data_IF_662230176153
#
_entry.id   IF_662230176153
#
_cell.length_a   1.000
_cell.length_b   1.000
_cell.length_c   1.000
_cell.angle_alpha   90.00
_cell.angle_beta   90.00
_cell.angle_gamma   90.00
#
_symmetry.space_group_name_H-M   'P 1'
#
loop_
_entity.id
_entity.type
_entity.pdbx_description
1 polymer ?
#
# COMPACT_ATOMS: atom_id res chain seq x y z
N UNK A 1 5.04 -7.42 34.68
CA UNK A 1 4.14 -7.87 34.45
C UNK A 1 3.13 -7.17 34.60
N UNK A 2 3.20 -6.07 34.57
CA UNK A 2 1.77 -5.19 35.15
C UNK A 2 1.68 -3.55 34.56
N UNK A 3 2.84 -3.19 33.55
CA UNK A 3 2.93 -2.00 32.84
C UNK A 3 2.00 -1.12 32.05
N UNK A 4 1.66 -2.36 31.35
CA UNK A 4 1.26 -1.76 29.70
C UNK A 4 -0.54 -1.24 30.09
N UNK A 5 -0.96 -1.97 30.90
CA UNK A 5 -2.41 -2.06 30.69
C UNK A 5 -2.73 -0.32 31.50
N UNK A 6 -1.71 0.12 32.66
CA UNK A 6 -1.70 1.19 33.35
C UNK A 6 -1.48 2.61 32.65
N UNK A 7 -0.63 2.47 31.80
CA UNK A 7 0.15 3.14 31.04
C UNK A 7 -0.85 3.35 29.33
N UNK A 8 -1.50 2.58 29.07
CA UNK A 8 -2.91 3.14 28.26
C UNK A 8 -3.87 3.53 29.01
N UNK A 9 -4.47 3.24 29.87
CA UNK A 9 -5.47 3.57 31.12
C UNK A 9 -5.35 5.58 31.29
N UNK A 10 -3.84 5.70 31.35
CA UNK A 10 -3.81 6.98 31.88
C UNK A 10 -3.58 7.92 30.68
N UNK A 11 -3.69 7.43 29.49
CA UNK A 11 -3.30 8.32 28.19
C UNK A 11 -5.17 8.47 27.56
N UNK A 12 -5.64 7.47 27.84
CA UNK A 12 -7.08 7.77 27.11
C UNK A 12 -7.45 8.94 28.46
N UNK A 13 -6.99 9.19 29.07
CA UNK A 13 -7.81 9.88 30.19
C UNK A 13 -7.73 11.42 29.92
N UNK A 14 -6.39 12.02 29.45
CA UNK A 14 -5.75 13.10 28.58
C UNK A 14 -6.63 13.73 27.51
N UNK A 15 -6.86 12.56 26.43
CA UNK A 15 -6.86 13.20 25.12
C UNK A 15 -8.49 13.45 24.78
N UNK A 16 -9.62 13.31 25.88
CA UNK A 16 -10.61 13.54 25.53
C UNK A 16 -11.42 14.95 25.11
N UNK A 17 -10.14 15.86 26.00
CA UNK A 17 -11.05 17.37 26.21
C UNK A 17 -9.99 18.49 25.06
N UNK A 18 -9.19 17.55 24.24
CA UNK A 18 -8.78 18.23 23.03
C UNK A 18 -9.35 18.29 21.28
N UNK A 19 -9.82 16.76 21.35
CA UNK A 19 -10.03 16.25 20.12
C UNK A 19 -11.20 16.65 19.64
N UNK A 20 -12.35 17.52 19.72
CA UNK A 20 -13.60 17.87 19.63
C UNK A 20 -13.59 19.03 18.63
N UNK A 21 -12.97 20.09 17.99
CA UNK A 21 -12.45 21.07 17.59
C UNK A 21 -11.85 21.27 16.47
N UNK A 22 -10.61 20.56 16.42
CA UNK A 22 -9.87 20.71 15.60
C UNK A 22 -9.94 19.39 14.29
N UNK A 23 -10.34 18.43 14.91
CA UNK A 23 -11.18 17.30 13.97
C UNK A 23 -11.83 17.80 12.65
N UNK A 24 -12.82 18.77 13.13
CA UNK A 24 -13.62 19.17 12.01
C UNK A 24 -12.94 20.51 10.69
N UNK A 25 -12.01 21.14 10.77
CA UNK A 25 -11.33 21.98 9.91
C UNK A 25 -10.18 21.47 9.57
N UNK A 26 -9.87 20.34 9.77
CA UNK A 26 -8.31 19.37 9.07
C UNK A 26 -9.10 18.49 8.06
N UNK A 27 -10.50 17.84 8.26
CA UNK A 27 -10.88 17.26 7.14
C UNK A 27 -11.47 18.05 5.87
N UNK A 28 -11.77 19.37 6.20
CA UNK A 28 -12.00 19.91 5.02
C UNK A 28 -10.80 20.18 4.17
N UNK A 29 -9.79 21.54 4.66
CA UNK A 29 -8.60 21.61 4.04
C UNK A 29 -7.80 19.92 3.58
N UNK A 30 -8.03 19.21 4.40
CA UNK A 30 -7.16 17.77 3.74
C UNK A 30 -8.09 17.74 2.15
N UNK A 31 -9.60 17.29 2.21
CA UNK A 31 -10.47 17.42 0.94
C UNK A 31 -10.30 18.06 -0.27
N UNK A 32 -9.73 19.36 -0.08
CA UNK A 32 -9.34 20.76 -0.96
C UNK A 32 -7.64 20.12 -1.76
N UNK A 33 -7.03 19.96 -0.47
CA UNK A 33 -5.80 19.59 -0.83
C UNK A 33 -5.25 18.46 -1.90
N UNK A 34 -6.12 17.25 -1.23
CA UNK A 34 -6.03 16.30 -1.79
C UNK A 34 -6.64 16.18 -3.47
N UNK A 35 -7.68 16.94 -3.47
CA UNK A 35 -8.39 17.38 -4.80
C UNK A 35 -7.71 18.13 -5.91
N UNK A 36 -6.93 19.35 -5.19
CA UNK A 36 -6.23 19.95 -6.51
C UNK A 36 -4.77 19.00 -6.65
N UNK A 37 -3.94 18.11 -5.52
CA UNK A 37 -3.18 17.24 -5.86
C UNK A 37 -3.21 16.55 -6.83
N UNK A 38 -4.60 16.01 -7.11
CA UNK A 38 -5.18 14.91 -8.19
C UNK A 38 -5.51 15.44 -9.21
N UNK A 39 -5.63 16.67 -8.91
CA UNK A 39 -5.90 17.77 -10.48
C UNK A 39 -4.82 17.90 -11.16
N UNK A 40 -3.94 18.30 -10.53
CA UNK A 40 -2.45 18.17 -10.79
C UNK A 40 -1.89 16.59 -11.31
N UNK A 41 -1.54 15.59 -10.68
CA UNK A 41 -1.24 14.81 -11.05
C UNK A 41 -2.19 14.24 -12.45
N UNK A 42 -3.50 14.58 -12.34
CA UNK A 42 -4.29 14.36 -13.99
C UNK A 42 -3.77 15.67 -15.02
N UNK A 43 -3.32 16.46 -14.67
CA UNK A 43 -2.73 17.61 -15.66
C UNK A 43 -1.32 17.35 -16.32
N UNK A 44 -0.77 16.88 -15.19
CA UNK A 44 0.88 16.59 -15.52
C UNK A 44 0.76 15.33 -16.21
N UNK A 45 -0.37 14.14 -16.02
CA UNK A 45 -0.31 13.11 -16.79
C UNK A 45 -0.95 13.59 -18.66
N UNK A 46 -1.40 14.60 -18.97
CA UNK A 46 -2.65 15.17 -19.64
C UNK A 46 -1.63 15.80 -21.04
N UNK A 47 -0.37 15.99 -20.61
CA UNK A 47 0.42 15.95 -22.49
C UNK A 47 1.51 15.17 -22.52
N UNK A 48 1.06 13.61 -22.57
CA UNK A 48 2.56 12.53 -23.59
C UNK A 48 1.99 12.82 -25.29
N UNK A 49 1.46 13.84 -26.01
CA UNK A 49 1.04 13.46 -27.12
C UNK A 49 2.03 14.29 -28.16
N UNK A 50 3.45 14.50 -27.88
CA UNK A 50 4.52 14.78 -28.80
C UNK A 50 5.53 13.83 -28.12
N UNK A 51 5.45 12.44 -28.09
CA UNK A 51 6.63 11.63 -28.56
C UNK A 51 6.12 10.61 -29.87
N UNK A 52 6.46 10.73 -31.77
CA UNK A 52 6.14 10.12 -32.47
C UNK A 52 7.27 8.85 -32.82
N UNK A 53 7.36 7.33 -32.42
CA UNK A 53 7.17 6.27 -32.94
C UNK A 53 6.48 5.12 -32.19
N UNK A 54 4.85 4.29 -32.40
CA UNK A 54 5.30 3.16 -31.88
C UNK A 54 5.46 2.54 -30.44
N UNK A 55 4.33 4.09 -29.86
CA UNK A 55 3.50 4.02 -28.00
C UNK A 55 2.96 2.52 -28.16
N UNK A 56 3.22 1.50 -27.30
CA UNK A 56 2.83 0.29 -26.55
C UNK A 56 1.91 0.77 -25.90
N UNK A 57 0.82 0.84 -25.03
CA UNK A 57 0.28 1.46 -23.91
C UNK A 57 -0.66 0.24 -23.26
N UNK A 58 -0.95 0.13 -22.18
CA UNK A 58 -1.43 -0.67 -21.52
C UNK A 58 -2.22 -0.50 -20.39
N UNK A 59 -3.44 -1.08 -20.20
CA UNK A 59 -4.62 -1.05 -18.78
C UNK A 59 -4.30 -1.87 -18.47
N UNK A 60 -3.39 -2.41 -16.81
CA UNK A 60 -3.91 -3.76 -16.20
C UNK A 60 -5.11 -3.44 -14.80
N UNK A 61 -5.87 -4.23 -15.08
CA UNK A 61 -6.94 -4.36 -13.44
C UNK A 61 -5.88 -5.62 -12.98
N UNK A 62 -5.73 -5.45 -12.19
CA UNK A 62 -4.96 -6.53 -11.19
C UNK A 62 -5.53 -6.50 -9.62
N UNK A 63 -5.66 -8.06 -9.42
CA UNK A 63 -6.22 -8.83 -7.72
C UNK A 63 -4.26 -9.27 -7.02
N UNK A 64 -4.08 -8.96 -6.10
CA UNK A 64 -3.46 -9.67 -4.97
C UNK A 64 -3.76 -10.21 -3.89
N UNK A 65 -2.74 -11.07 -3.68
CA UNK A 65 -3.32 -12.42 -2.08
C UNK A 65 -1.27 -11.42 -1.54
N UNK A 66 -0.80 -10.88 -0.33
CA UNK A 66 -0.22 -10.04 -0.08
C UNK A 66 0.45 -10.56 1.48
N UNK A 67 0.87 -11.58 1.64
CA UNK A 67 1.30 -11.88 3.32
C UNK A 67 2.24 -10.86 3.87
N UNK A 68 2.37 -10.62 5.06
CA UNK A 68 3.62 -9.81 5.40
C UNK A 68 4.91 -10.87 5.88
N UNK A 69 5.84 -10.76 5.74
CA UNK A 69 6.92 -11.56 5.90
C UNK A 69 7.85 -11.10 6.98
N UNK A 70 8.08 -9.74 7.32
CA UNK A 70 8.42 -9.20 8.49
C UNK A 70 8.10 -7.71 8.45
N UNK A 71 8.61 -7.10 10.37
CA UNK A 71 8.60 -6.13 10.88
C UNK A 71 7.49 -5.93 11.72
N UNK A 72 8.30 -5.54 12.74
CA UNK A 72 7.47 -5.27 13.78
C UNK A 72 5.79 -4.28 14.02
N UNK A 73 4.84 -4.89 14.60
CA UNK A 73 3.74 -4.08 14.68
C UNK A 73 3.75 -3.48 16.35
N UNK A 74 4.40 -3.44 16.64
CA UNK A 74 4.62 -2.78 18.01
C UNK A 74 6.13 -2.57 18.32
N UNK A 75 5.70 -2.20 19.78
CA UNK A 75 7.64 -1.61 20.23
C UNK A 75 7.46 -2.10 22.07
N UNK A 76 8.69 -3.11 22.37
CA UNK A 76 8.38 -3.47 23.93
C UNK A 76 8.71 -5.09 23.85
N UNK A 77 8.69 -5.53 25.34
CA UNK A 77 8.64 -7.05 25.13
C UNK A 77 7.51 -7.92 25.40
N UNK A 78 7.93 -8.33 23.91
CA UNK A 78 6.02 -9.40 23.70
C UNK A 78 5.52 -8.55 22.34
N UNK A 79 6.31 -7.00 21.74
CA UNK A 79 5.44 -6.63 21.19
C UNK A 79 4.53 -7.39 19.45
N UNK A 80 3.74 -7.46 18.89
CA UNK A 80 3.66 -7.87 17.81
C UNK A 80 4.40 -8.12 16.91
N UNK A 81 4.53 -9.15 15.84
CA UNK A 81 4.58 -8.41 14.38
C UNK A 81 3.78 -8.33 13.87
N UNK A 82 4.11 -7.71 12.30
CA UNK A 82 2.77 -7.56 11.51
C UNK A 82 1.90 -9.05 11.10
N UNK A 83 2.36 -9.98 11.10
CA UNK A 83 2.24 -11.12 11.09
C UNK A 83 1.20 -11.94 12.07
N UNK A 84 1.79 -11.62 13.37
CA UNK A 84 0.73 -11.99 14.58
C UNK A 84 -0.74 -10.93 15.00
N UNK A 85 -0.12 -9.25 14.27
CA UNK A 85 -1.11 -8.65 14.09
C UNK A 85 -2.71 -8.16 13.24
N UNK A 86 -1.98 -9.23 12.17
CA UNK A 86 -2.64 -9.22 10.56
C UNK A 86 -2.66 -10.64 10.11
N UNK A 87 -3.78 -11.03 9.16
CA UNK A 87 -3.54 -12.16 8.36
C UNK A 87 -3.30 -11.63 6.86
N UNK A 88 -3.20 -12.41 5.79
CA UNK A 88 -2.26 -12.14 4.52
C UNK A 88 -3.43 -11.31 3.71
N UNK A 89 -2.69 -10.29 3.45
CA UNK A 89 -3.37 -9.11 2.75
C UNK A 89 -4.53 -9.53 1.01
N UNK A 90 -5.52 -8.97 1.34
CA UNK A 90 -6.03 -8.87 -0.39
C UNK A 90 -6.06 -7.67 -0.69
N UNK A 91 -5.90 -7.62 -2.03
CA UNK A 91 -6.34 -6.08 -3.05
C UNK A 91 -6.41 -6.39 -4.06
N UNK A 92 -6.80 -5.11 -4.93
CA UNK A 92 -7.34 -4.51 -6.08
C UNK A 92 -6.61 -3.55 -6.50
N UNK A 93 -6.58 -3.60 -8.14
CA UNK A 93 -5.77 -2.26 -8.55
C UNK A 93 -5.98 -1.59 -10.10
N UNK A 94 -5.17 -0.51 -10.31
CA UNK A 94 -5.46 -0.22 -11.91
C UNK A 94 -3.85 0.22 -11.75
N UNK A 95 -3.27 -0.17 -12.87
CA UNK A 95 -2.14 0.29 -13.21
C UNK A 95 -2.11 0.85 -15.20
N UNK A 96 -1.37 2.02 -15.36
CA UNK A 96 -1.48 2.59 -16.66
C UNK A 96 0.17 1.99 -16.70
N UNK A 97 0.49 1.70 -18.08
CA UNK A 97 1.71 1.09 -18.09
C UNK A 97 2.43 2.03 -20.23
N UNK A 98 3.31 2.70 -20.23
CA UNK A 98 3.84 3.00 -21.28
C UNK A 98 5.26 1.94 -21.17
N UNK A 99 4.97 1.36 -22.41
CA UNK A 99 6.11 0.68 -23.32
C UNK A 99 7.46 1.42 -24.29
N UNK A 100 7.66 2.21 -24.02
CA UNK A 100 8.60 3.42 -24.93
C UNK A 100 9.82 2.82 -25.80
N UNK A 101 10.04 1.64 -25.22
CA UNK A 101 11.39 1.10 -26.35
C UNK A 101 10.69 -0.69 -26.63
N UNK A 102 12.08 -1.06 -26.74
CA UNK A 102 11.67 -2.65 -27.22
C UNK A 102 11.94 -3.60 -25.82
N UNK A 103 12.40 -2.81 -24.56
CA UNK A 103 12.84 -3.39 -23.59
C UNK A 103 12.28 -2.81 -22.05
N UNK A 104 11.86 -1.45 -22.20
CA UNK A 104 11.29 -1.02 -21.12
C UNK A 104 10.33 -0.06 -20.82
N UNK A 105 9.46 -0.28 -20.05
CA UNK A 105 8.57 0.63 -19.92
C UNK A 105 8.44 1.22 -18.45
N UNK A 106 7.59 2.40 -18.25
CA UNK A 106 7.07 3.25 -17.31
C UNK A 106 5.69 2.71 -17.14
N UNK A 107 5.42 2.56 -15.51
CA UNK A 107 4.06 2.44 -15.22
C UNK A 107 3.34 3.49 -14.19
N UNK A 108 2.60 3.64 -13.97
CA UNK A 108 2.24 4.53 -13.04
C UNK A 108 0.34 3.48 -12.56
N UNK A 109 0.53 3.42 -10.96
CA UNK A 109 -0.72 2.83 -10.61
C UNK A 109 -1.40 3.24 -9.15
N UNK A 110 -2.42 2.59 -8.72
CA UNK A 110 -3.39 2.73 -7.65
C UNK A 110 -4.14 1.56 -7.40
N UNK A 111 -3.63 1.71 -5.82
CA UNK A 111 -4.88 0.00 -5.64
C UNK A 111 -5.24 0.10 -4.03
N UNK A 112 -6.27 -0.76 -3.78
CA UNK A 112 -6.91 -1.04 -2.64
C UNK A 112 -6.74 -2.02 -2.20
N UNK A 113 -6.09 -2.27 -1.10
CA UNK A 113 -5.78 -3.57 0.31
C UNK A 113 -6.74 -3.46 1.66
N UNK A 114 -6.64 -4.48 1.35
CA UNK A 114 -7.45 -4.98 3.57
C UNK A 114 -6.83 -6.22 3.73
N UNK A 115 -6.23 -6.13 4.68
CA UNK A 115 -5.68 -7.23 5.92
C UNK A 115 -6.75 -7.12 7.04
N UNK A 116 -6.96 -8.59 7.63
CA UNK A 116 -7.97 -8.90 8.43
C UNK A 116 -7.49 -8.66 10.11
N UNK A 117 -7.90 -8.28 10.91
CA UNK A 117 -6.86 -7.90 12.25
C UNK A 117 -6.79 -9.49 12.60
N UNK A 118 -6.24 -9.68 13.53
CA UNK A 118 -5.91 -10.98 14.23
C UNK A 118 -6.00 -10.43 15.91
N UNK A 119 -5.67 -11.68 16.55
CA UNK A 119 -5.90 -11.43 18.02
C UNK A 119 -4.27 -12.05 18.57
N UNK A 120 -3.51 -11.47 19.45
CA UNK A 120 -1.83 -11.28 19.69
C UNK A 120 -2.13 -11.37 21.23
N UNK A 121 -1.83 -12.21 22.21
CA UNK A 121 -2.09 -11.84 23.36
C UNK A 121 -2.73 -11.45 23.79
N UNK A 122 -4.21 -11.65 23.64
CA UNK A 122 -5.67 -11.18 23.96
C UNK A 122 -5.69 -9.93 23.38
N UNK A 123 -5.07 -8.95 23.18
CA UNK A 123 -5.05 -7.61 22.28
C UNK A 123 -5.91 -7.95 20.57
N UNK A 124 -6.84 -7.86 20.31
CA UNK A 124 -7.38 -8.01 18.92
C UNK A 124 -7.54 -6.83 18.21
N UNK A 125 -6.73 -6.25 17.08
CA UNK A 125 -6.31 -5.72 15.99
C UNK A 125 -7.21 -5.45 15.20
N UNK A 126 -8.29 -4.06 14.97
CA UNK A 126 -8.89 -4.29 13.70
C UNK A 126 -8.05 -4.16 12.70
N UNK A 127 -9.55 -4.23 11.62
CA UNK A 127 -9.12 -4.25 10.16
C UNK A 127 -7.76 -3.12 10.11
N UNK A 128 -6.76 -3.33 8.87
CA UNK A 128 -6.03 -2.34 8.26
C UNK A 128 -6.47 -2.27 6.73
N UNK A 129 -6.56 -1.05 6.09
CA UNK A 129 -6.45 -0.61 4.86
C UNK A 129 -5.48 -0.06 4.32
N UNK A 130 -5.30 -0.51 3.28
CA UNK A 130 -4.30 0.36 2.31
C UNK A 130 -4.50 0.74 1.44
N UNK A 131 -4.23 1.79 0.62
CA UNK A 131 -4.37 2.81 -0.60
C UNK A 131 -2.80 2.90 -1.20
N UNK A 132 -2.06 1.92 -1.85
CA UNK A 132 -0.83 2.30 -2.34
C UNK A 132 -0.85 3.47 -3.97
N UNK A 133 -0.34 4.35 -3.92
CA UNK A 133 0.05 4.78 -5.10
C UNK A 133 1.61 4.58 -5.40
N UNK A 134 1.94 4.80 -6.78
CA UNK A 134 3.06 4.35 -7.09
C UNK A 134 3.47 4.75 -8.40
N UNK A 135 4.24 5.17 -8.93
CA UNK A 135 5.62 5.04 -10.08
C UNK A 135 6.26 3.85 -10.69
N UNK A 136 7.00 3.45 -11.11
CA UNK A 136 7.83 2.30 -11.45
C UNK A 136 8.05 2.21 -13.06
N UNK A 137 8.92 1.15 -13.28
CA UNK A 137 9.74 0.18 -14.04
C UNK A 137 9.40 -0.69 -14.90
N UNK A 138 9.62 -1.18 -15.62
CA UNK A 138 9.76 -2.80 -16.14
C UNK A 138 10.62 -2.68 -17.20
N UNK A 139 11.63 -3.84 -16.95
CA UNK A 139 12.79 -4.54 -18.02
C UNK A 139 12.30 -5.90 -18.36
N UNK A 140 11.91 -5.37 -19.47
CA UNK A 140 11.75 -6.59 -20.32
C UNK A 140 12.29 -7.74 -20.96
N UNK A 141 12.34 -8.82 -20.43
CA UNK A 141 13.36 -10.01 -20.93
C UNK A 141 13.59 -10.32 -22.47
N UNK A 142 12.04 -9.94 -22.90
CA UNK A 142 12.18 -10.61 -24.69
C UNK A 142 11.81 -9.13 -24.86
N UNK A 143 11.88 -8.83 -26.35
CA UNK A 143 11.18 -8.06 -27.47
C UNK A 143 9.77 -7.82 -27.36
N UNK A 144 9.27 -6.70 -27.75
CA UNK A 144 7.68 -6.99 -28.08
C UNK A 144 6.55 -7.98 -29.25
N UNK A 145 7.90 -8.77 -29.83
CA UNK A 145 7.27 -9.66 -30.58
C UNK A 145 7.04 -10.91 -30.49
N UNK A 146 6.96 -10.82 -29.01
CA UNK A 146 7.09 -12.30 -28.32
C UNK A 146 5.41 -12.29 -27.68
N UNK A 147 5.00 -13.56 -27.77
CA UNK A 147 3.73 -14.02 -26.57
C UNK A 147 4.54 -14.06 -25.50
N UNK A 148 5.12 -14.62 -25.19
CA UNK A 148 5.54 -14.52 -23.38
C UNK A 148 6.49 -13.62 -23.16
N UNK A 149 6.33 -12.38 -22.20
CA UNK A 149 7.06 -11.26 -22.37
C UNK A 149 7.37 -10.94 -20.66
N UNK A 150 8.44 -12.07 -20.20
CA UNK A 150 8.92 -11.88 -18.84
C UNK A 150 9.84 -10.78 -18.46
N UNK A 151 9.43 -9.65 -17.36
CA UNK A 151 9.74 -8.75 -16.65
C UNK A 151 10.24 -8.72 -15.38
N UNK A 152 11.53 -8.14 -15.21
CA UNK A 152 11.66 -7.32 -13.93
C UNK A 152 11.13 -6.33 -13.59
N UNK A 153 10.95 -5.44 -12.36
CA UNK A 153 9.69 -4.40 -12.31
C UNK A 153 10.63 -3.96 -10.95
N UNK A 154 10.45 -2.78 -10.77
CA UNK A 154 10.38 -1.76 -9.91
C UNK A 154 9.93 -0.54 -9.61
N UNK A 155 9.48 -0.28 -8.71
CA UNK A 155 7.68 0.69 -7.85
C UNK A 155 8.49 1.22 -6.56
N UNK A 156 8.12 2.80 -6.90
CA UNK A 156 8.62 3.78 -5.73
C UNK A 156 7.34 4.63 -5.47
N UNK A 157 6.76 4.54 -4.34
CA UNK A 157 5.75 5.39 -4.01
C UNK A 157 5.09 5.93 -2.39
N UNK A 158 4.22 5.98 -2.66
CA UNK A 158 3.63 6.35 -0.89
C UNK A 158 2.19 5.06 -0.90
N UNK A 159 1.99 5.02 0.33
CA UNK A 159 0.61 4.28 0.80
C UNK A 159 0.25 4.64 1.86
N UNK A 160 -1.00 4.85 1.86
CA UNK A 160 -1.71 5.72 2.79
C UNK A 160 -2.10 4.19 3.67
N UNK A 161 -2.31 4.47 4.99
CA UNK A 161 -2.91 2.83 5.89
C UNK A 161 -3.60 3.60 6.73
N UNK A 162 -4.83 3.11 6.59
CA UNK A 162 -5.80 3.19 7.70
C UNK A 162 -5.35 3.76 9.23
N UNK A 163 -6.13 3.94 9.74
CA UNK A 163 -6.04 3.98 11.57
C UNK A 163 -6.60 2.64 12.09
N UNK A 164 -5.72 2.36 12.99
CA UNK A 164 -6.13 0.51 13.75
C UNK A 164 -6.16 0.99 14.89
N UNK A 165 -7.38 0.42 15.35
CA UNK A 165 -8.01 0.78 16.68
C UNK A 165 -7.89 -0.95 17.19
N UNK A 166 -7.47 -1.07 18.90
CA UNK A 166 -7.01 -2.26 19.24
C UNK A 166 -7.96 -2.35 20.56
N UNK A 167 -8.30 -4.13 20.89
CA UNK A 167 -9.40 -4.08 21.87
C UNK A 167 -8.68 -5.28 22.93
N UNK A 168 -8.59 -4.96 24.47
CA UNK A 168 -8.49 -5.75 24.79
C UNK A 168 -9.90 -5.65 26.29
N UNK A 169 -10.04 -7.04 26.29
CA UNK A 169 -11.69 -7.33 26.71
C UNK A 169 -12.50 -5.86 26.56
N UNK A 170 -12.94 -5.42 27.87
CA UNK A 170 -14.03 -4.02 26.97
C UNK A 170 -13.64 -2.81 27.41
N UNK A 171 -12.05 -2.88 26.97
CA UNK A 171 -11.33 -1.69 26.28
C UNK A 171 -10.52 -1.75 24.78
N UNK A 172 -11.34 -0.42 24.44
CA UNK A 172 -10.81 0.11 23.14
C UNK A 172 -10.19 1.21 23.33
N UNK A 173 -9.01 1.26 21.83
CA UNK A 173 -8.16 2.36 22.17
C UNK A 173 -7.80 2.32 20.81
N UNK A 174 -7.34 3.34 19.76
CA UNK A 174 -6.41 3.51 18.75
C UNK A 174 -5.26 3.25 19.25
N UNK A 175 -4.66 2.69 18.33
CA UNK A 175 -3.19 1.62 18.12
C UNK A 175 -2.42 2.74 17.13
N UNK A 176 -3.10 2.93 15.94
CA UNK A 176 -2.28 3.97 15.13
C UNK A 176 -3.28 5.07 14.24
N UNK A 177 -2.83 6.10 14.05
CA UNK A 177 -3.67 6.60 13.30
C UNK A 177 -3.17 6.61 11.86
N UNK A 178 -3.99 7.36 11.49
CA UNK A 178 -3.75 7.15 9.36
C UNK A 178 -2.06 7.80 9.07
N UNK A 179 -2.05 7.62 8.49
CA UNK A 179 -0.79 7.95 7.69
C UNK A 179 -0.23 7.60 6.53
N UNK A 180 0.60 8.54 5.73
CA UNK A 180 1.03 7.87 4.39
C UNK A 180 2.51 7.50 4.50
N UNK A 181 2.93 6.49 4.05
CA UNK A 181 4.12 5.98 4.25
C UNK A 181 5.17 5.77 3.40
N UNK A 182 6.68 5.63 3.05
CA UNK A 182 7.36 5.42 1.65
C UNK A 182 6.90 4.08 1.42
N UNK A 183 6.46 3.58 0.09
CA UNK A 183 6.49 2.63 -0.48
C UNK A 183 7.72 2.37 -1.88
N UNK A 184 8.07 1.02 -1.48
CA UNK A 184 9.04 0.73 -1.99
C UNK A 184 8.85 -1.07 -2.49
N UNK A 185 8.82 -1.52 -3.84
CA UNK A 185 8.97 -2.41 -4.43
C UNK A 185 9.74 -2.81 -5.53
N UNK A 186 10.27 -4.53 -5.55
CA UNK A 186 10.76 -4.56 -6.67
C UNK A 186 10.69 -6.27 -6.88
N UNK A 187 10.64 -6.71 -7.99
CA UNK A 187 10.46 -8.35 -8.52
C UNK A 187 9.93 -8.68 -9.56
N UNK A 188 9.36 -9.63 -10.68
CA UNK A 188 9.23 -9.67 -11.29
C UNK A 188 7.96 -10.13 -11.75
N UNK A 189 7.25 -10.70 -12.78
CA UNK A 189 6.47 -11.46 -13.79
C UNK A 189 6.86 -11.59 -15.29
N UNK A 190 5.63 -12.19 -15.66
CA UNK A 190 5.54 -12.86 -16.70
C UNK A 190 4.01 -12.25 -17.25
N UNK A 191 4.13 -12.18 -18.66
CA UNK A 191 3.06 -11.80 -19.09
C UNK A 191 2.56 -12.53 -20.59
N UNK A 192 1.67 -13.20 -20.45
CA UNK A 192 0.86 -14.07 -21.91
C UNK A 192 0.09 -13.30 -22.47
N UNK A 193 0.51 -12.43 -23.85
CA UNK A 193 -0.08 -12.23 -24.91
C UNK A 193 -0.44 -12.34 -25.66
N UNK A 194 -1.99 -12.04 -26.34
CA UNK A 194 -2.77 -12.63 -27.59
C UNK A 194 -3.72 -11.90 -27.69
N UNK A 195 -3.52 -10.94 -28.78
CA UNK A 195 -4.01 -9.95 -29.88
C UNK A 195 -3.79 -8.68 -28.99
N UNK A 196 -4.82 -7.97 -28.56
CA UNK A 196 -5.37 -6.92 -27.25
C UNK A 196 -4.94 -6.97 -26.07
N UNK A 197 -4.80 -8.45 -25.66
CA UNK A 197 -5.33 -9.02 -24.21
C UNK A 197 -4.24 -9.68 -23.75
N UNK A 198 -3.82 -9.41 -22.19
CA UNK A 198 -2.81 -10.27 -21.77
C UNK A 198 -3.27 -10.39 -20.58
N UNK A 199 -2.90 -11.66 -19.53
CA UNK A 199 -2.96 -12.08 -18.37
C UNK A 199 -1.38 -12.41 -17.86
N UNK A 200 -1.44 -11.63 -16.71
CA UNK A 200 0.05 -11.35 -16.05
C UNK A 200 0.11 -11.74 -14.80
N UNK A 201 1.06 -12.73 -14.36
CA UNK A 201 1.07 -13.33 -13.12
C UNK A 201 2.69 -12.39 -12.20
N UNK A 202 2.57 -12.07 -11.10
CA UNK A 202 4.09 -11.38 -10.91
C UNK A 202 3.98 -11.47 -9.24
N UNK A 203 5.39 -11.79 -8.98
CA UNK A 203 5.74 -11.49 -7.78
C UNK A 203 6.65 -10.54 -7.04
N UNK A 204 6.34 -9.93 -6.12
CA UNK A 204 7.29 -8.99 -5.69
C UNK A 204 7.75 -8.89 -4.21
N UNK A 205 8.92 -8.32 -3.50
CA UNK A 205 9.43 -7.91 -2.21
C UNK A 205 8.74 -6.68 -2.53
N UNK A 206 7.98 -6.01 -1.17
CA UNK A 206 7.21 -4.72 -0.77
C UNK A 206 7.76 -4.12 0.24
N UNK A 207 8.14 -3.23 0.23
CA UNK A 207 8.97 -2.39 1.52
C UNK A 207 7.31 -1.20 2.00
N UNK A 208 7.14 -1.20 3.11
CA UNK A 208 5.89 0.06 3.53
C UNK A 208 6.90 0.77 4.90
N UNK A 209 6.99 1.50 4.87
CA UNK A 209 7.42 2.36 5.95
C UNK A 209 6.31 2.62 7.35
N UNK A 210 7.37 3.37 8.12
CA UNK A 210 6.26 3.17 9.78
C UNK A 210 5.24 3.75 9.91
N UNK A 211 3.90 3.05 10.58
CA UNK A 211 3.04 3.85 10.42
C UNK A 211 2.77 4.68 12.00
N UNK A 212 2.46 5.98 11.55
CA UNK A 212 2.26 7.04 12.79
C UNK A 212 1.18 6.75 13.97
N UNK A 213 1.79 6.22 15.10
CA UNK A 213 1.54 6.02 16.75
C UNK A 213 0.64 6.59 17.16
N UNK A 214 -0.59 6.47 17.61
CA UNK A 214 -1.74 7.29 18.75
C UNK A 214 -1.12 7.06 19.76
N UNK A 215 -0.66 6.72 20.60
CA UNK A 215 -0.29 5.91 21.81
C UNK A 215 0.99 5.61 22.35
N UNK A 216 2.12 6.18 21.31
CA UNK A 216 3.46 6.25 21.29
C UNK A 216 4.24 4.44 21.63
N UNK A 217 4.85 5.04 22.70
CA UNK A 217 5.40 2.88 23.20
C UNK A 217 3.48 2.74 24.10
N UNK A 218 3.45 0.98 23.77
CA UNK A 218 4.04 0.52 22.94
C UNK A 218 3.22 0.66 21.29
N UNK A 219 2.71 1.12 20.96
CA UNK A 219 2.16 1.22 19.42
C UNK A 219 3.14 2.05 18.63
N UNK A 220 4.60 1.82 18.76
CA UNK A 220 5.46 2.38 17.91
C UNK A 220 5.80 1.21 16.90
N UNK A 221 5.31 1.39 15.55
CA UNK A 221 5.66 -0.01 14.62
C UNK A 221 6.84 0.28 13.93
N UNK A 222 7.55 -0.30 13.66
CA UNK A 222 8.70 -0.51 12.38
C UNK A 222 7.69 -0.56 11.02
N UNK A 223 8.81 -0.70 10.15
CA UNK A 223 8.77 -0.50 9.21
C UNK A 223 8.55 -2.12 8.26
N UNK A 224 7.46 -2.14 7.40
CA UNK A 224 7.02 -3.78 6.95
C UNK A 224 7.39 -4.42 5.65
N UNK A 225 7.65 -5.33 5.29
CA UNK A 225 8.00 -6.11 4.57
C UNK A 225 6.62 -7.26 3.81
N UNK A 226 6.88 -7.06 2.69
CA UNK A 226 5.26 -8.21 2.36
C UNK A 226 5.79 -8.75 1.26
N UNK A 227 5.05 -10.01 0.34
CA UNK A 227 4.98 -10.80 -0.72
C UNK A 227 4.09 -10.86 -1.42
N UNK A 228 3.43 -9.36 -2.49
CA UNK A 228 2.40 -9.40 -2.87
C UNK A 228 2.81 -10.64 -4.48
N UNK A 229 1.77 -10.82 -4.15
CA UNK A 229 1.43 -12.19 -5.53
C UNK A 229 0.49 -11.88 -6.47
N UNK A 230 0.58 -11.23 -7.58
CA UNK A 230 -0.22 -10.54 -8.21
C UNK A 230 -0.78 -10.91 -10.17
N UNK A 231 -2.42 -10.83 -9.48
CA UNK A 231 -2.50 -11.67 -10.70
C UNK A 231 -2.99 -10.66 -11.66
N UNK A 232 -2.86 -10.08 -13.18
CA UNK A 232 -3.72 -9.25 -13.57
C UNK A 232 -3.98 -9.52 -15.44
N UNK A 233 -4.63 -8.93 -15.71
CA UNK A 233 -5.67 -8.98 -16.71
C UNK A 233 -5.09 -7.44 -17.59
N UNK A 234 -4.86 -7.08 -18.86
CA UNK A 234 -3.96 -6.25 -19.70
C UNK A 234 -4.92 -5.74 -21.04
N UNK A 235 -5.16 -4.90 -21.31
CA UNK A 235 -5.14 -4.29 -22.39
C UNK A 235 -4.61 -3.12 -23.36
N UNK A 236 -4.03 -4.07 -24.12
CA UNK A 236 -3.11 -3.11 -24.80
C UNK A 236 -3.69 -2.58 -26.35
N UNK A 237 -3.50 -1.22 -26.42
CA UNK A 237 -4.09 -0.29 -27.50
C UNK A 237 -3.22 -0.08 -29.01
#
# INVERSE_FOLDING_TARGET
MYNLGLTLLKCVLDDKHFKHQVKHQEEVKMKERFAVSFIILISVLLPLSVFASDNDYSLRLWGQASPFISGSAGSGSGAPDYDDAFNSGIGIGGEFDWRFSQRISLLAGIGYETYNGSSHQGISFEDIEIVPVYAGGKFHITPKTTRWDPYLRMDIGAAHLSSVDVSYQNIKGRYWDSSWVFLFGFGGGVEYRWGRWGVSLEGKFRYMGEPDSAMGFPSTAGSSWTVPIVVGINYHF
#
